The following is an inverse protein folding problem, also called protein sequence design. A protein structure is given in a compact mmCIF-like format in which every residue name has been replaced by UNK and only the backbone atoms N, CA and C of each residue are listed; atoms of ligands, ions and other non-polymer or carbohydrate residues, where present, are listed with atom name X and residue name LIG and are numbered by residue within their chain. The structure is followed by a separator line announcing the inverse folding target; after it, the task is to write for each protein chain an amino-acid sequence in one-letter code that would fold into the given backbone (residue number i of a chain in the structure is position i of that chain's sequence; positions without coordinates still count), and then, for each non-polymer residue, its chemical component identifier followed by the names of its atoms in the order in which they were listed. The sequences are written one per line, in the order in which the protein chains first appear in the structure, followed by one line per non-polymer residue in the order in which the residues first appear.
data_IF_344933924249
#
_entry.id   IF_344933924249
#
_cell.length_a   1.000
_cell.length_b   1.000
_cell.length_c   1.000
_cell.angle_alpha   90.00
_cell.angle_beta   90.00
_cell.angle_gamma   90.00
#
_symmetry.space_group_name_H-M   'P 1'
#
loop_
_entity.id
_entity.type
_entity.pdbx_description
1 polymer ?
#
# COMPACT_ATOMS: atom_id res chain seq x y z
N UNK A 1 -2.52 -22.57 10.81
CA UNK A 1 -2.78 -21.02 11.41
C UNK A 1 -3.03 -20.24 10.58
N UNK A 2 -3.73 -19.04 11.00
CA UNK A 2 -4.00 -17.94 10.36
C UNK A 2 -2.69 -16.91 10.48
N UNK A 3 -1.85 -16.12 9.55
CA UNK A 3 -1.33 -15.69 9.03
C UNK A 3 -1.52 -14.33 8.86
N UNK A 4 -0.80 -13.44 10.31
CA UNK A 4 -0.79 -11.73 10.17
C UNK A 4 -0.38 -10.94 9.52
N UNK A 5 -0.82 -10.15 8.64
CA UNK A 5 0.09 -8.96 7.82
C UNK A 5 -0.21 -8.09 8.34
N UNK A 6 0.61 -7.14 8.87
CA UNK A 6 0.19 -5.52 9.64
C UNK A 6 0.38 -4.63 8.26
N UNK A 7 -0.36 -3.75 8.15
CA UNK A 7 -0.02 -2.50 7.20
C UNK A 7 0.81 -1.88 8.03
N UNK A 8 1.69 -1.20 6.77
CA UNK A 8 3.04 -0.43 7.83
C UNK A 8 3.31 0.68 6.82
N UNK A 9 3.07 1.94 7.22
CA UNK A 9 3.05 2.66 6.61
C UNK A 9 4.19 4.06 6.73
N UNK A 10 5.90 3.84 5.70
CA UNK A 10 6.60 4.08 5.59
C UNK A 10 6.97 5.08 5.39
N UNK A 11 6.25 5.57 4.35
CA UNK A 11 6.17 6.77 3.46
C UNK A 11 5.82 8.00 4.32
N UNK A 12 5.35 8.08 5.46
CA UNK A 12 5.20 9.52 6.21
C UNK A 12 4.63 9.25 7.57
N UNK A 13 4.76 10.36 8.10
CA UNK A 13 4.22 10.72 9.35
C UNK A 13 3.37 11.73 9.57
N UNK A 14 2.27 11.27 11.25
CA UNK A 14 1.55 12.36 10.90
C UNK A 14 2.61 14.01 11.74
N UNK A 15 1.76 14.90 11.79
CA UNK A 15 1.94 15.93 12.48
C UNK A 15 2.79 15.89 13.75
N UNK A 16 1.98 15.05 14.25
CA UNK A 16 1.99 15.22 15.93
C UNK A 16 3.58 14.01 15.86
N UNK A 17 3.93 13.55 15.58
CA UNK A 17 4.86 12.76 15.57
C UNK A 17 6.12 12.95 16.62
N UNK A 18 6.41 12.48 17.32
CA UNK A 18 7.22 13.12 18.17
C UNK A 18 8.59 13.59 17.31
N UNK A 19 8.88 12.95 16.41
CA UNK A 19 10.06 13.52 15.79
C UNK A 19 9.72 15.02 15.16
N UNK A 20 8.25 14.80 14.59
CA UNK A 20 8.34 16.00 14.13
C UNK A 20 7.86 17.21 15.01
N UNK A 21 7.11 16.77 16.08
CA UNK A 21 7.26 17.64 17.32
C UNK A 21 8.65 18.40 17.91
N UNK A 22 9.71 17.76 17.66
CA UNK A 22 10.96 18.05 18.46
C UNK A 22 11.63 19.13 17.29
N UNK A 23 11.54 18.75 16.12
CA UNK A 23 11.35 19.81 14.65
C UNK A 23 10.91 21.53 14.62
N UNK A 24 9.80 21.37 15.48
CA UNK A 24 9.04 22.41 15.51
C UNK A 24 9.59 23.36 16.52
N UNK A 25 10.02 22.79 17.60
CA UNK A 25 10.18 23.22 19.05
C UNK A 25 11.45 23.70 18.43
N UNK A 26 12.51 22.76 17.89
CA UNK A 26 13.83 23.06 18.14
C UNK A 26 14.27 23.39 16.68
N UNK A 27 13.54 23.51 16.11
CA UNK A 27 14.12 23.83 14.29
C UNK A 27 15.40 23.80 13.58
N UNK A 28 16.16 24.73 14.02
CA UNK A 28 17.57 23.68 12.92
C UNK A 28 18.32 23.12 13.85
N UNK A 29 18.39 23.39 15.34
CA UNK A 29 19.28 23.01 16.11
C UNK A 29 18.51 21.06 16.26
N UNK A 30 17.22 20.93 16.19
CA UNK A 30 16.85 19.52 15.92
C UNK A 30 17.53 18.11 15.52
N UNK A 31 18.04 17.19 16.07
CA UNK A 31 19.08 16.02 15.49
C UNK A 31 18.03 15.00 14.58
N UNK A 32 16.88 15.88 14.54
CA UNK A 32 15.80 14.98 13.77
C UNK A 32 15.77 15.98 12.09
N UNK A 33 16.22 17.03 12.04
CA UNK A 33 15.97 17.64 10.72
C UNK A 33 16.63 17.07 9.30
N UNK A 34 17.21 15.85 9.96
CA UNK A 34 17.27 15.01 8.14
C UNK A 34 16.23 13.64 7.86
N UNK A 35 15.48 13.73 9.22
CA UNK A 35 14.48 12.72 8.95
C UNK A 35 13.50 12.90 8.10
N UNK A 36 13.38 14.11 7.44
CA UNK A 36 12.06 14.25 6.38
C UNK A 36 12.40 14.72 5.22
N UNK A 37 11.87 14.80 4.15
CA UNK A 37 12.36 14.91 2.97
C UNK A 37 12.16 16.58 2.74
N UNK A 38 13.05 17.14 2.07
CA UNK A 38 12.94 18.35 2.24
C UNK A 38 12.68 19.39 2.87
N UNK A 39 13.09 19.46 4.39
CA UNK A 39 13.13 20.73 5.25
C UNK A 39 14.26 21.78 4.90
N UNK A 40 13.56 22.67 4.88
CA UNK A 40 13.95 24.62 4.61
C UNK A 40 13.43 25.69 5.76
N UNK A 41 14.57 25.61 5.90
CA UNK A 41 14.66 26.74 7.21
C UNK A 41 14.48 27.93 6.75
N UNK A 42 14.45 28.34 5.73
CA UNK A 42 14.15 29.81 4.67
C UNK A 42 12.89 29.75 4.42
N UNK A 43 12.01 28.47 4.77
CA UNK A 43 10.70 29.12 4.25
C UNK A 43 9.30 28.58 5.18
N UNK A 44 8.12 28.20 5.00
CA UNK A 44 7.28 28.60 6.08
C UNK A 44 6.18 27.47 5.42
N UNK A 45 5.70 26.53 6.36
CA UNK A 45 4.98 25.66 6.12
C UNK A 45 3.25 26.30 5.66
N UNK A 46 2.45 26.00 5.47
CA UNK A 46 0.86 26.34 5.45
C UNK A 46 0.19 26.18 6.66
N UNK A 47 1.04 25.68 7.93
CA UNK A 47 0.11 25.61 9.19
C UNK A 47 1.16 26.40 10.32
N UNK A 48 2.10 27.36 9.17
CA UNK A 48 2.95 28.35 10.20
C UNK A 48 4.11 28.14 11.03
N UNK A 49 4.24 26.86 10.69
CA UNK A 49 5.87 26.47 11.19
C UNK A 49 6.89 27.93 10.65
N UNK A 50 8.04 27.46 10.90
CA UNK A 50 8.85 28.33 10.67
C UNK A 50 10.09 27.43 9.61
N UNK A 51 9.46 26.60 9.06
CA UNK A 51 10.14 26.08 8.26
C UNK A 51 9.14 25.04 7.01
N UNK A 52 9.51 25.23 5.83
CA UNK A 52 8.44 24.12 5.13
C UNK A 52 9.54 23.00 4.86
N UNK A 53 8.60 21.95 4.38
CA UNK A 53 8.44 20.12 4.25
C UNK A 53 7.85 20.05 2.92
N UNK A 54 8.07 18.41 2.73
CA UNK A 54 7.53 17.51 1.74
C UNK A 54 6.40 17.05 2.26
N UNK A 55 5.12 16.90 2.00
CA UNK A 55 4.13 16.21 2.04
C UNK A 55 3.64 15.17 1.54
N UNK A 56 3.33 14.18 1.22
CA UNK A 56 3.17 13.16 0.67
C UNK A 56 1.79 13.67 -0.05
N UNK A 57 2.27 13.30 -1.53
CA UNK A 57 1.24 13.67 -2.45
C UNK A 57 0.42 15.29 -2.95
N UNK A 58 1.01 16.05 -1.97
CA UNK A 58 1.00 17.40 -1.45
C UNK A 58 -0.31 17.67 -0.39
N UNK A 59 -0.51 16.59 0.72
CA UNK A 59 -0.94 16.57 1.98
C UNK A 59 0.22 16.91 2.82
N UNK A 60 -0.33 18.14 3.54
CA UNK A 60 1.16 18.56 4.75
C UNK A 60 0.79 17.90 6.01
N UNK A 61 -0.55 17.19 6.19
CA UNK A 61 -0.35 16.79 7.40
C UNK A 61 0.49 15.39 7.36
N UNK A 62 0.65 14.83 6.25
CA UNK A 62 1.30 13.45 6.23
C UNK A 62 2.69 13.61 5.70
N UNK A 63 3.63 14.24 6.64
CA UNK A 63 4.73 14.40 6.39
C UNK A 63 5.68 13.41 5.87
N UNK A 64 6.89 13.96 5.10
CA UNK A 64 7.37 12.83 4.48
C UNK A 64 8.74 12.36 4.55
N UNK A 65 8.82 11.01 5.12
CA UNK A 65 10.01 11.06 5.45
C UNK A 65 11.01 10.34 4.82
N UNK A 66 12.38 10.75 5.23
CA UNK A 66 13.30 10.12 4.24
C UNK A 66 13.83 9.17 4.30
N UNK A 67 13.56 7.87 3.69
CA UNK A 67 13.77 6.78 4.22
C UNK A 67 15.25 6.53 3.82
N UNK A 68 15.73 7.20 3.01
CA UNK A 68 17.07 6.73 2.49
C UNK A 68 18.38 6.97 4.06
N UNK A 69 17.32 8.02 4.89
CA UNK A 69 18.60 8.02 6.29
C UNK A 69 18.50 6.55 7.52
N UNK A 70 20.04 6.44 7.68
CA UNK A 70 20.09 5.74 8.60
C UNK A 70 19.82 5.40 9.92
N UNK A 71 18.98 6.55 10.13
CA UNK A 71 18.57 6.52 11.61
C UNK A 71 17.04 6.56 11.45
N UNK A 72 16.43 6.49 10.51
CA UNK A 72 15.06 6.75 10.12
C UNK A 72 14.72 5.17 9.80
N UNK A 73 15.81 4.68 9.08
CA UNK A 73 15.89 3.25 8.70
C UNK A 73 16.39 2.50 9.69
N UNK A 74 16.43 2.50 10.93
CA UNK A 74 17.23 1.70 12.02
C UNK A 74 15.88 2.07 12.99
N UNK A 75 14.81 3.18 12.84
CA UNK A 75 13.58 3.19 13.59
C UNK A 75 12.37 2.48 13.47
N UNK A 76 12.85 2.49 11.81
CA UNK A 76 11.58 1.28 10.71
C UNK A 76 11.89 0.17 11.35
N UNK A 77 12.95 -0.27 11.36
CA UNK A 77 13.90 -1.75 11.42
C UNK A 77 13.56 -2.19 12.98
N UNK A 78 13.47 -1.80 13.74
CA UNK A 78 13.73 -1.68 15.19
C UNK A 78 11.83 -1.79 15.74
N UNK A 79 11.16 -1.38 14.78
CA UNK A 79 9.71 -1.30 15.00
C UNK A 79 9.13 -2.93 14.48
N UNK A 80 9.73 -3.08 13.12
CA UNK A 80 9.33 -4.02 12.55
C UNK A 80 10.07 -5.36 13.20
N UNK A 81 11.34 -5.44 13.41
CA UNK A 81 11.76 -6.33 14.69
C UNK A 81 10.65 -6.74 15.97
N UNK A 82 10.12 -5.57 16.59
CA UNK A 82 9.62 -5.45 17.42
C UNK A 82 8.32 -6.36 17.52
N UNK A 83 7.69 -6.23 16.28
CA UNK A 83 6.16 -6.33 15.93
C UNK A 83 6.47 -8.26 15.26
N UNK A 84 7.84 -8.77 14.65
CA UNK A 84 8.04 -9.86 14.56
C UNK A 84 8.01 -10.62 15.88
N UNK A 85 8.66 -10.02 16.98
CA UNK A 85 9.67 -11.02 17.82
C UNK A 85 8.23 -10.70 18.93
N UNK A 86 7.40 -9.22 19.27
CA UNK A 86 6.63 -9.96 20.16
C UNK A 86 5.07 -9.79 19.66
N UNK A 87 5.13 -9.65 18.50
CA UNK A 87 3.58 -9.90 18.51
C UNK A 87 3.41 -11.31 17.25
N UNK A 88 4.55 -11.79 17.12
CA UNK A 88 4.67 -12.99 15.86
C UNK A 88 4.07 -12.84 14.23
N UNK A 89 4.05 -11.45 13.86
CA UNK A 89 3.36 -11.25 12.56
C UNK A 89 4.21 -12.24 11.26
N UNK A 90 3.54 -12.25 10.54
CA UNK A 90 3.78 -13.22 9.18
C UNK A 90 4.37 -12.13 8.10
N UNK A 91 4.18 -10.60 8.34
CA UNK A 91 4.39 -10.24 6.91
C UNK A 91 3.89 -8.77 7.16
N UNK A 92 4.05 -7.86 6.05
CA UNK A 92 3.78 -6.70 6.25
C UNK A 92 3.16 -5.96 4.74
N UNK A 93 2.11 -5.34 4.63
CA UNK A 93 1.61 -4.30 3.89
C UNK A 93 2.17 -2.87 3.86
N UNK A 94 2.92 -2.73 2.47
CA UNK A 94 3.90 -1.35 2.80
C UNK A 94 2.84 -0.16 2.07
N UNK A 95 2.38 0.67 2.67
CA UNK A 95 1.30 1.53 2.11
C UNK A 95 2.11 2.41 1.27
N UNK A 96 1.50 3.03 0.29
CA UNK A 96 2.48 3.66 -1.07
C UNK A 96 3.51 3.41 -1.10
N UNK A 97 3.80 2.00 -1.31
CA UNK A 97 5.16 1.65 -1.87
C UNK A 97 5.42 1.72 -2.92
N UNK A 98 5.11 2.28 -4.02
CA UNK A 98 5.66 3.26 -5.04
C UNK A 98 6.11 4.21 -5.23
N UNK A 99 5.79 5.27 -3.82
CA UNK A 99 6.85 5.82 -3.81
C UNK A 99 7.99 5.47 -2.66
N UNK A 100 8.34 4.71 -2.13
CA UNK A 100 9.04 4.09 -1.69
C UNK A 100 10.52 3.92 -2.68
N UNK A 101 12.36 4.11 -1.89
CA UNK A 101 12.53 4.00 -2.83
C UNK A 101 13.17 2.12 -2.61
N UNK A 102 13.63 2.13 -4.23
CA UNK A 102 14.30 0.79 -4.47
C UNK A 102 15.33 0.41 -3.49
N UNK A 103 16.16 0.52 -2.59
CA UNK A 103 17.05 0.46 -2.35
C UNK A 103 16.41 -0.05 -0.52
N UNK A 104 15.41 0.94 0.23
CA UNK A 104 15.09 0.60 1.21
C UNK A 104 14.13 -0.41 1.37
N UNK A 105 13.18 -1.03 0.14
CA UNK A 105 12.46 -2.16 0.08
C UNK A 105 13.63 -3.05 0.06
N UNK A 106 14.96 -3.18 -0.37
CA UNK A 106 15.99 -4.20 -0.68
C UNK A 106 16.19 -4.58 0.97
N UNK A 107 16.83 -3.49 1.39
CA UNK A 107 16.93 -3.42 2.41
C UNK A 107 15.85 -3.73 3.44
N UNK A 108 15.27 -3.43 3.42
CA UNK A 108 13.95 -3.74 4.29
C UNK A 108 13.17 -5.73 3.95
N UNK A 109 13.70 -6.15 3.37
CA UNK A 109 13.02 -7.36 2.85
C UNK A 109 14.61 -8.36 2.89
N UNK A 110 15.62 -8.20 3.16
CA UNK A 110 16.85 -8.42 3.78
C UNK A 110 16.47 -8.74 5.38
N UNK A 111 16.49 -7.62 6.16
CA UNK A 111 15.59 -7.38 7.38
C UNK A 111 14.87 -8.67 7.56
N UNK A 112 13.79 -8.22 7.04
CA UNK A 112 12.64 -9.57 7.70
C UNK A 112 12.91 -10.70 7.67
N UNK A 113 13.60 -10.85 6.34
CA UNK A 113 13.75 -12.56 5.95
C UNK A 113 14.93 -12.90 6.59
N UNK A 114 15.85 -11.97 7.37
CA UNK A 114 16.77 -12.53 8.41
C UNK A 114 16.39 -13.17 9.34
N UNK A 115 15.27 -12.26 9.96
CA UNK A 115 14.20 -12.38 11.09
C UNK A 115 13.62 -13.67 10.80
N UNK A 116 13.11 -14.18 10.16
CA UNK A 116 11.28 -14.82 9.27
C UNK A 116 11.48 -15.27 8.15
N UNK A 117 12.15 -16.58 7.61
CA UNK A 117 12.34 -16.88 6.16
C UNK A 117 11.07 -17.02 5.22
N UNK A 118 10.34 -17.24 5.96
CA UNK A 118 8.55 -17.19 5.38
C UNK A 118 7.75 -15.65 5.27
N UNK A 119 8.64 -14.74 5.70
CA UNK A 119 7.96 -13.56 5.86
C UNK A 119 7.23 -12.74 4.91
N UNK A 120 5.89 -12.65 4.70
CA UNK A 120 5.73 -12.08 3.16
C UNK A 120 5.43 -10.59 3.13
N UNK A 121 6.05 -9.55 2.50
CA UNK A 121 5.98 -8.65 1.80
C UNK A 121 5.20 -7.88 0.64
N UNK A 122 4.00 -6.91 0.90
CA UNK A 122 3.28 -6.64 -0.17
C UNK A 122 3.08 -5.11 0.13
N UNK A 123 3.12 -4.37 -1.23
CA UNK A 123 3.14 -3.14 -1.44
C UNK A 123 2.03 -2.50 -2.27
N UNK A 124 1.42 -2.00 -1.43
CA UNK A 124 -0.03 -1.36 -2.43
C UNK A 124 0.61 -0.35 -3.37
N UNK A 125 0.67 -0.62 -4.62
CA UNK A 125 1.17 -0.02 -5.91
C UNK A 125 0.04 0.33 -7.22
N UNK A 126 -0.61 1.16 -7.50
CA UNK A 126 -1.81 1.86 -7.87
C UNK A 126 -1.39 2.01 -9.61
N UNK A 127 -0.44 2.63 -9.93
CA UNK A 127 0.42 2.78 -10.93
C UNK A 127 1.32 2.12 -11.39
N UNK A 128 1.63 1.91 -12.52
CA UNK A 128 3.27 1.31 -13.14
C UNK A 128 3.54 0.26 -13.99
N UNK A 129 4.59 0.22 -14.09
CA UNK A 129 4.99 -1.85 -14.48
C UNK A 129 5.34 -2.59 -12.78
N UNK A 130 4.52 -3.31 -12.30
CA UNK A 130 4.41 -3.87 -11.15
C UNK A 130 5.92 -4.64 -10.87
N UNK A 131 6.67 -5.14 -12.11
CA UNK A 131 8.03 -5.56 -12.06
C UNK A 131 8.43 -5.02 -11.44
N UNK A 132 8.68 -3.53 -11.36
CA UNK A 132 9.65 -2.85 -10.55
C UNK A 132 9.55 -3.00 -8.58
N UNK A 133 8.29 -3.63 -8.48
CA UNK A 133 8.37 -3.42 -6.81
C UNK A 133 8.21 -5.28 -6.54
N UNK A 134 7.30 -5.83 -7.65
CA UNK A 134 7.18 -7.48 -7.13
C UNK A 134 8.25 -8.19 -7.64
N UNK A 135 9.42 -8.27 -7.31
CA UNK A 135 10.65 -8.92 -7.71
C UNK A 135 11.30 -9.36 -6.33
N UNK A 136 12.24 -10.61 -7.12
CA UNK A 136 12.90 -11.19 -6.20
C UNK A 136 13.90 -10.06 -5.22
N UNK A 137 13.87 -10.14 -3.85
CA UNK A 137 14.63 -9.53 -2.57
C UNK A 137 14.02 -7.79 -2.74
N UNK A 138 12.58 -7.52 -2.81
CA UNK A 138 11.84 -7.01 -2.95
C UNK A 138 10.61 -7.18 -2.45
N UNK A 139 9.31 -7.03 -2.74
CA UNK A 139 8.55 -7.41 -2.86
C UNK A 139 7.99 -8.80 -3.40
N UNK A 140 6.81 -9.67 -2.38
CA UNK A 140 6.63 -10.97 -2.54
C UNK A 140 5.51 -10.62 -3.32
N UNK A 141 4.76 -9.82 -3.47
CA UNK A 141 3.44 -8.75 -4.13
C UNK A 141 3.21 -7.60 -4.21
N UNK A 142 2.24 -7.11 -5.18
CA UNK A 142 1.70 -5.57 -5.20
C UNK A 142 0.19 -5.96 -5.67
N UNK A 143 -0.19 -4.64 -5.29
CA UNK A 143 -1.67 -5.11 -5.13
C UNK A 143 -2.27 -4.25 -6.53
N UNK A 144 -3.28 -4.89 -7.19
CA UNK A 144 -3.84 -5.35 -9.17
C UNK A 144 -4.83 -4.39 -8.79
N UNK A 145 -4.24 -3.18 -9.22
CA UNK A 145 -5.56 -2.15 -9.76
C UNK A 145 -5.68 -2.33 -11.38
N UNK A 146 -4.84 -2.65 -12.10
CA UNK A 146 -4.90 -2.92 -13.47
C UNK A 146 -6.23 -4.19 -13.64
N UNK A 147 -6.47 -5.35 -13.18
CA UNK A 147 -7.50 -5.70 -12.73
C UNK A 147 -8.73 -5.88 -12.08
N UNK A 148 -8.87 -4.84 -11.33
CA UNK A 148 -9.40 -4.58 -10.63
C UNK A 148 -10.69 -3.72 -11.43
N UNK A 149 -10.56 -3.07 -12.12
CA UNK A 149 -12.02 -2.60 -12.63
C UNK A 149 -12.31 -3.17 -13.89
N UNK A 150 -11.63 -4.12 -14.52
CA UNK A 150 -11.78 -4.94 -15.35
C UNK A 150 -12.72 -5.88 -14.84
N UNK A 151 -12.65 -6.42 -13.79
CA UNK A 151 -13.59 -7.49 -13.13
C UNK A 151 -14.97 -7.24 -12.80
N UNK A 152 -14.83 -5.81 -12.02
CA UNK A 152 -16.59 -5.49 -11.81
C UNK A 152 -17.50 -5.28 -13.12
N UNK A 153 -16.22 -4.25 -13.87
CA UNK A 153 -16.95 -3.72 -15.24
C UNK A 153 -17.52 -4.42 -15.93
N UNK A 154 -16.76 -5.91 -16.41
CA UNK A 154 -17.09 -7.04 -17.63
C UNK A 154 -18.38 -7.41 -17.21
N UNK A 155 -19.07 -7.76 -15.79
CA UNK A 155 -20.81 -7.64 -15.12
C UNK A 155 -21.74 -6.56 -15.58
N UNK A 156 -21.46 -5.49 -15.07
CA UNK A 156 -22.27 -4.21 -15.42
C UNK A 156 -22.14 -3.93 -16.57
N UNK A 157 -21.06 -4.22 -17.44
CA UNK A 157 -21.61 -3.97 -19.01
C UNK A 157 -21.89 -5.33 -19.65
N UNK A 158 -21.69 -6.37 -19.42
CA UNK A 158 -21.88 -7.75 -20.23
C UNK A 158 -21.26 -7.75 -21.10
N UNK A 159 -19.89 -7.26 -20.84
CA UNK A 159 -18.98 -7.49 -21.92
C UNK A 159 -17.40 -7.93 -21.18
N UNK A 160 -16.76 -8.46 -21.25
CA UNK A 160 -15.87 -9.71 -20.62
C UNK A 160 -14.35 -9.51 -21.36
N UNK A 161 -14.37 -8.26 -22.70
CA UNK A 161 -13.13 -8.66 -23.15
C UNK A 161 -12.11 -7.81 -22.79
N UNK A 162 -12.62 -6.81 -22.08
CA UNK A 162 -11.53 -6.12 -20.81
C UNK A 162 -10.90 -6.76 -19.97
N UNK A 163 -11.80 -7.62 -18.88
CA UNK A 163 -11.19 -8.74 -17.91
C UNK A 163 -9.73 -10.07 -19.10
N UNK A 164 -10.71 -10.25 -20.19
CA UNK A 164 -10.06 -11.56 -20.28
C UNK A 164 -8.51 -11.05 -21.06
N UNK A 165 -8.44 -9.43 -21.45
CA UNK A 165 -6.94 -8.95 -22.19
C UNK A 165 -6.49 -8.51 -20.73
N UNK A 166 -6.79 -8.08 -20.28
CA UNK A 166 -6.09 -7.62 -18.46
C UNK A 166 -5.16 -9.60 -18.22
N UNK A 167 -6.21 -10.32 -17.94
CA UNK A 167 -5.70 -11.63 -17.71
C UNK A 167 -4.52 -12.58 -18.63
N UNK A 168 -4.86 -11.89 -19.64
CA UNK A 168 -4.31 -12.42 -20.79
C UNK A 168 -2.74 -11.18 -20.79
N UNK A 169 -2.81 -9.98 -20.87
CA UNK A 169 -1.65 -9.59 -20.83
C UNK A 169 -0.68 -9.55 -19.57
N UNK A 170 -1.70 -10.11 -18.31
CA UNK A 170 -1.13 -10.06 -17.23
C UNK A 170 -0.11 -11.49 -16.74
N UNK A 171 -1.02 -12.37 -17.14
CA UNK A 171 -0.46 -13.88 -16.99
C UNK A 171 -0.58 -15.11 -18.09
N UNK A 172 -1.11 -14.83 -19.31
CA UNK A 172 -1.15 -15.70 -20.50
C UNK A 172 0.12 -15.71 -21.00
N UNK A 173 0.16 -16.51 -21.72
CA UNK A 173 1.84 -17.12 -22.78
C UNK A 173 2.45 -15.48 -23.16
N UNK A 174 3.59 -15.60 -21.92
CA UNK A 174 4.36 -14.12 -22.46
C UNK A 174 4.14 -13.09 -21.51
N UNK A 175 2.63 -13.61 -20.44
CA UNK A 175 2.35 -12.75 -20.00
C UNK A 175 3.04 -11.95 -18.58
N UNK A 176 3.11 -10.26 -18.56
CA UNK A 176 3.86 -9.24 -18.01
C UNK A 176 4.24 -9.96 -16.98
N UNK A 177 3.43 -10.19 -15.74
CA UNK A 177 3.39 -10.68 -14.60
C UNK A 177 3.43 -12.30 -14.34
N UNK A 178 3.61 -13.05 -15.04
CA UNK A 178 3.62 -14.61 -14.92
C UNK A 178 4.07 -15.09 -13.52
N UNK A 179 4.94 -14.19 -13.20
CA UNK A 179 5.58 -14.74 -12.34
C UNK A 179 5.68 -14.31 -10.38
N UNK A 180 4.29 -13.18 -10.67
CA UNK A 180 4.40 -12.40 -9.74
C UNK A 180 3.29 -12.84 -9.25
N UNK A 181 3.21 -13.50 -7.80
CA UNK A 181 1.54 -13.18 -7.27
C UNK A 181 1.12 -12.07 -6.62
N UNK A 182 0.47 -11.24 -8.06
CA UNK A 182 -0.06 -10.19 -7.45
C UNK A 182 -1.29 -10.01 -6.40
N UNK A 183 -1.82 -9.18 -5.80
CA UNK A 183 -3.04 -9.39 -4.87
C UNK A 183 -3.88 -8.74 -5.63
N UNK A 184 -5.35 -9.31 -5.39
CA UNK A 184 -6.36 -9.28 -6.26
C UNK A 184 -7.62 -8.98 -5.70
N UNK A 185 -8.18 -7.98 -5.80
CA UNK A 185 -8.92 -7.88 -5.29
C UNK A 185 -10.55 -6.94 -5.76
N UNK A 186 -11.95 -7.00 -5.17
CA UNK A 186 -12.93 -6.52 -5.37
C UNK A 186 -12.95 -4.84 -5.13
N UNK A 187 -12.87 -4.83 -3.96
CA UNK A 187 -12.58 -3.53 -3.01
C UNK A 187 -12.04 -3.90 -2.26
N UNK A 188 -11.72 -2.02 -1.27
CA UNK A 188 -10.96 -2.32 -0.63
C UNK A 188 -11.19 -1.22 0.37
N UNK A 189 -10.48 -0.25 1.67
CA UNK A 189 -10.59 0.95 1.66
C UNK A 189 -10.50 1.75 1.09
N UNK A 190 -9.55 2.28 -0.47
CA UNK A 190 -9.60 3.42 -0.91
C UNK A 190 -10.58 3.25 -1.83
N UNK A 191 -11.48 2.34 -2.50
CA UNK A 191 -12.25 2.57 -3.08
C UNK A 191 -13.59 1.61 -2.88
N UNK A 192 -14.68 2.34 -3.77
CA UNK A 192 -15.86 1.92 -3.06
C UNK A 192 -16.33 0.72 -2.80
N UNK A 193 -17.33 -0.06 -2.34
CA UNK A 193 -17.56 -1.14 -2.15
C UNK A 193 -18.05 -1.99 -3.16
N UNK A 194 -17.51 -3.38 -3.56
CA UNK A 194 -18.13 -3.48 -4.71
C UNK A 194 -19.50 -3.92 -4.74
N UNK A 195 -20.25 -4.45 -3.56
CA UNK A 195 -21.99 -4.17 -3.20
C UNK A 195 -22.29 -3.10 -4.21
N UNK A 196 -21.89 -1.68 -3.67
CA UNK A 196 -22.18 -0.44 -4.44
C UNK A 196 -22.05 -0.34 -5.69
N UNK A 197 -20.50 -0.87 -6.11
CA UNK A 197 -20.28 -0.54 -7.59
C UNK A 197 -20.71 -1.62 -8.90
N UNK A 198 -21.74 -2.63 -8.19
CA UNK A 198 -22.28 -3.35 -9.53
C UNK A 198 -23.90 -3.36 -9.67
N UNK A 199 -24.08 -3.19 -10.80
CA UNK A 199 -25.53 -2.78 -11.28
C UNK A 199 -26.64 -4.17 -10.71
N UNK A 200 -26.18 -5.16 -10.75
CA UNK A 200 -27.00 -6.03 -10.11
C UNK A 200 -26.77 -6.96 -9.19
N UNK A 201 -27.13 -7.33 -8.07
CA UNK A 201 -26.18 -8.13 -6.67
C UNK A 201 -25.95 -9.69 -6.82
N UNK A 202 -26.79 -9.84 -8.14
CA UNK A 202 -26.70 -11.13 -8.47
C UNK A 202 -25.08 -11.60 -9.24
N UNK A 203 -24.49 -10.39 -9.80
CA UNK A 203 -23.20 -10.47 -10.10
C UNK A 203 -21.96 -10.59 -8.89
N UNK A 204 -22.41 -10.42 -7.83
CA UNK A 204 -21.25 -10.67 -6.22
C UNK A 204 -20.71 -11.96 -6.19
N UNK A 205 -21.96 -13.07 -6.31
CA UNK A 205 -20.96 -14.53 -6.12
C UNK A 205 -20.07 -14.76 -8.06
N UNK A 206 -20.60 -14.80 -8.94
CA UNK A 206 -19.56 -14.82 -9.66
C UNK A 206 -18.42 -13.94 -10.02
N UNK A 207 -18.57 -12.50 -9.38
CA UNK A 207 -17.65 -11.98 -8.98
C UNK A 207 -16.33 -12.81 -7.79
N UNK A 208 -16.98 -13.09 -7.28
CA UNK A 208 -16.32 -14.06 -6.42
C UNK A 208 -15.30 -15.28 -6.60
N UNK A 209 -16.50 -15.97 -7.25
CA UNK A 209 -15.64 -17.02 -8.14
C UNK A 209 -14.81 -16.73 -8.89
N UNK A 210 -14.84 -15.53 -9.68
CA UNK A 210 -13.77 -15.19 -10.69
C UNK A 210 -12.71 -14.91 -10.39
N UNK A 211 -12.44 -13.69 -8.77
CA UNK A 211 -11.78 -13.68 -8.06
C UNK A 211 -10.54 -14.86 -7.32
N UNK A 212 -11.32 -15.56 -7.08
CA UNK A 212 -11.11 -16.71 -6.48
C UNK A 212 -10.05 -17.85 -7.40
N UNK A 213 -10.19 -17.96 -8.74
CA UNK A 213 -9.95 -18.49 -10.28
C UNK A 213 -8.71 -18.07 -10.79
N UNK A 214 -8.97 -16.57 -10.73
CA UNK A 214 -7.60 -16.00 -11.45
C UNK A 214 -6.48 -16.25 -10.56
N UNK A 215 -5.21 -15.86 -11.27
CA UNK A 215 -4.21 -16.12 -10.93
C UNK A 215 -3.77 -15.16 -9.87
N UNK A 216 -2.76 -15.38 -9.28
CA UNK A 216 -2.52 -14.40 -7.80
C UNK A 216 -3.34 -14.67 -6.38
N UNK A 217 -3.30 -13.86 -5.84
CA UNK A 217 -3.57 -14.22 -4.25
C UNK A 217 -4.90 -13.45 -4.21
N UNK A 218 -5.96 -13.85 -4.05
CA UNK A 218 -7.61 -12.82 -4.07
C UNK A 218 -7.73 -12.77 -1.95
N UNK A 219 -8.19 -11.65 -2.61
CA UNK A 219 -8.81 -11.07 -0.89
C UNK A 219 -9.99 -10.42 -0.95
N UNK A 220 -10.73 -10.41 0.26
CA UNK A 220 -12.05 -10.32 0.26
C UNK A 220 -11.81 -8.92 1.50
N UNK A 221 -11.98 -7.73 1.07
CA UNK A 221 -12.09 -6.74 2.40
C UNK A 221 -13.60 -7.14 3.18
N UNK A 222 -13.11 -6.54 4.28
CA UNK A 222 -14.27 -7.45 5.68
C UNK A 222 -15.64 -6.57 5.50
N UNK A 223 -16.45 -7.57 5.75
CA UNK A 223 -17.77 -6.88 5.34
C UNK A 223 -18.43 -7.08 3.64
N UNK A 224 -17.25 -7.41 2.43
CA UNK A 224 -17.93 -7.39 1.59
C UNK A 224 -18.64 -8.57 1.38
N UNK A 225 -18.31 -9.82 2.04
CA UNK A 225 -18.58 -10.93 1.91
C UNK A 225 -20.26 -11.06 2.43
N UNK A 226 -20.95 -10.10 3.23
CA UNK A 226 -21.92 -9.88 3.46
C UNK A 226 -22.67 -9.26 2.75
N UNK A 227 -22.01 -8.48 1.41
CA UNK A 227 -22.64 -7.66 0.94
C UNK A 227 -23.24 -5.86 1.50
N UNK A 228 -21.84 -5.71 2.39
CA UNK A 228 -21.76 -4.41 3.01
C UNK A 228 -21.93 -3.50 1.76
N UNK A 229 -22.54 -2.32 1.99
CA UNK A 229 -22.72 -1.45 0.90
C UNK A 229 -21.74 -0.01 1.55
N UNK A 230 -21.29 0.35 0.61
CA UNK A 230 -20.37 2.38 0.83
C UNK A 230 -19.67 2.83 -0.47
N UNK A 231 -20.01 4.09 -0.35
CA UNK A 231 -19.21 4.98 -1.62
C UNK A 231 -18.44 6.29 -0.70
N UNK A 232 -17.44 6.10 -1.77
CA UNK A 232 -16.54 7.52 -1.17
C UNK A 232 -17.43 8.40 -1.64
N UNK A 233 -17.49 9.43 -0.72
CA UNK A 233 -18.50 11.04 -1.09
C UNK A 233 -17.78 12.21 -1.03
N UNK A 234 -18.27 13.22 -1.04
CA UNK A 234 -17.53 14.54 -0.58
C UNK A 234 -16.87 14.61 0.81
N UNK A 235 -17.68 14.44 1.56
CA UNK A 235 -17.47 13.98 2.40
C UNK A 235 -15.83 13.15 3.51
N UNK A 236 -15.80 12.91 2.96
CA UNK A 236 -14.83 11.48 3.37
C UNK A 236 -14.85 9.94 2.84
N UNK A 237 -14.44 9.00 3.40
CA UNK A 237 -14.44 8.00 3.43
C UNK A 237 -15.39 6.74 4.51
N UNK A 238 -15.77 8.03 4.85
CA UNK A 238 -16.56 7.03 6.34
C UNK A 238 -17.79 5.82 6.01
N UNK A 239 -17.96 5.58 4.95
CA UNK A 239 -18.22 4.43 4.61
C UNK A 239 -17.38 3.35 3.58
N UNK A 240 -16.12 3.69 3.99
CA UNK A 240 -15.54 2.37 3.14
C UNK A 240 -14.77 1.55 4.38
#
# INVERSE_FOLDING_TARGET
GISVIVDAVFNHTGRDFFVFLDIQQNGWNSKYKDWYKNIRFDGKSPYGDNFSYEGWAGCMDLVKLNVDNNEVKQHIFGAVEKWITEFEIDGLRLDAADVLTGSFMEELHNFCYSKKQDFWLMGEVVHGDYNNWAKSGRLDSVTNYELYKGMWSSFNDKNFFEVAYSLNRQFGDGGIYKYAPLYNFLDNHDVNRIASVVKDSKFLIPLYAMLFTVPGVPSIYYGSEWGIRGMRNNYGDYEL
#
